data_IF_673040286148
#
_entry.id   IF_673040286148
#
_cell.length_a   1.000
_cell.length_b   1.000
_cell.length_c   1.000
_cell.angle_alpha   90.00
_cell.angle_beta   90.00
_cell.angle_gamma   90.00
#
_symmetry.space_group_name_H-M   'P 1'
#
loop_
_entity.id
_entity.type
_entity.pdbx_description
1 polymer ?
#
# COMPACT_ATOMS: atom_id res chain seq x y z
N UNK A 1 -26.85 51.40 22.34
CA UNK A 1 -27.56 50.22 22.90
C UNK A 1 -28.64 50.31 21.63
N UNK A 2 -28.49 49.64 20.77
CA UNK A 2 -29.42 49.01 19.69
C UNK A 2 -28.74 47.68 19.23
N UNK A 3 -29.80 46.74 18.77
CA UNK A 3 -29.55 45.14 19.39
C UNK A 3 -29.23 44.88 17.98
N UNK A 4 -28.18 44.26 17.71
CA UNK A 4 -27.58 43.65 16.14
C UNK A 4 -28.27 42.19 16.18
N UNK A 5 -28.96 42.34 14.68
CA UNK A 5 -29.79 41.22 14.14
C UNK A 5 -28.94 40.17 13.58
N UNK A 6 -28.34 39.65 14.68
CA UNK A 6 -27.88 38.24 13.73
C UNK A 6 -28.93 37.75 12.80
N UNK A 7 -29.36 37.63 11.87
CA UNK A 7 -29.80 36.60 11.00
C UNK A 7 -29.00 35.40 10.81
N UNK A 8 -28.83 34.16 11.41
CA UNK A 8 -28.38 32.73 10.94
C UNK A 8 -26.78 33.28 9.86
N UNK A 9 -26.29 32.62 10.88
CA UNK A 9 -24.97 32.10 10.49
C UNK A 9 -25.24 30.50 9.95
N UNK A 10 -25.55 29.74 9.38
CA UNK A 10 -25.41 28.56 9.25
C UNK A 10 -24.14 28.28 8.87
N UNK A 11 -23.93 27.19 10.16
CA UNK A 11 -22.38 27.07 10.60
C UNK A 11 -22.47 25.91 9.17
N UNK A 12 -21.80 25.74 7.66
CA UNK A 12 -21.67 24.46 7.17
C UNK A 12 -20.44 23.52 7.62
N UNK A 13 -20.90 23.48 8.56
CA UNK A 13 -20.85 21.92 9.57
C UNK A 13 -21.66 21.04 8.70
N UNK A 14 -21.12 19.69 8.58
CA UNK A 14 -22.09 18.74 7.37
C UNK A 14 -22.03 18.72 6.29
N UNK A 15 -21.36 18.66 5.22
CA UNK A 15 -20.90 17.07 4.79
C UNK A 15 -19.85 16.44 4.61
N UNK A 16 -19.35 15.70 5.47
CA UNK A 16 -17.80 15.07 5.29
C UNK A 16 -18.05 13.33 5.61
N UNK A 17 -19.32 13.02 6.22
CA UNK A 17 -20.10 12.14 6.85
C UNK A 17 -20.29 10.82 6.00
N UNK A 18 -20.68 11.03 4.15
CA UNK A 18 -21.43 10.08 3.85
C UNK A 18 -20.38 9.70 2.67
N UNK A 19 -18.86 9.50 3.17
CA UNK A 19 -18.28 8.55 2.28
C UNK A 19 -18.06 7.14 3.28
N UNK A 20 -18.62 6.53 3.84
CA UNK A 20 -18.37 5.29 4.49
C UNK A 20 -19.52 4.91 4.57
N UNK A 21 -19.15 3.45 3.84
CA UNK A 21 -20.31 2.32 2.82
C UNK A 21 -20.86 2.72 1.24
N UNK A 22 -20.24 2.52 0.74
CA UNK A 22 -20.84 1.81 -0.57
C UNK A 22 -20.19 0.60 -1.53
N UNK A 23 -20.94 0.12 -1.78
CA UNK A 23 -20.54 -1.59 -2.11
C UNK A 23 -20.04 -0.82 -3.89
N UNK A 24 -18.78 -1.63 -4.04
CA UNK A 24 -18.80 -1.48 -5.85
C UNK A 24 -19.43 -0.60 -6.38
N UNK A 25 -20.19 -1.17 -6.65
CA UNK A 25 -20.65 -0.56 -7.74
C UNK A 25 -22.34 0.93 -7.19
N UNK A 26 -22.16 1.75 -6.83
CA UNK A 26 -23.00 2.48 -6.41
C UNK A 26 -22.16 4.23 -7.82
N UNK A 27 -22.89 4.05 -8.50
CA UNK A 27 -23.08 5.01 -9.60
C UNK A 27 -23.49 6.70 -8.81
N UNK A 28 -21.95 7.56 -9.38
CA UNK A 28 -22.12 8.20 -8.17
C UNK A 28 -23.18 9.05 -8.74
N UNK A 29 -24.36 9.71 -8.27
CA UNK A 29 -25.04 10.46 -9.28
C UNK A 29 -24.51 12.20 -8.44
N UNK A 30 -24.07 12.62 -9.33
CA UNK A 30 -23.73 13.85 -9.36
C UNK A 30 -24.75 14.50 -8.63
N UNK A 31 -24.97 15.35 -7.14
CA UNK A 31 -25.93 16.03 -7.00
C UNK A 31 -25.36 17.59 -7.37
N UNK A 32 -26.30 17.46 -8.75
CA UNK A 32 -26.21 19.27 -8.68
C UNK A 32 -25.96 19.73 -7.53
N UNK A 33 -24.79 20.86 -7.07
CA UNK A 33 -25.13 21.44 -5.91
C UNK A 33 -26.62 22.75 -6.61
N UNK A 34 -27.67 22.95 -6.25
CA UNK A 34 -28.35 23.90 -6.96
C UNK A 34 -27.80 25.14 -6.07
N UNK A 35 -27.77 25.82 -7.30
CA UNK A 35 -27.44 27.57 -6.97
C UNK A 35 -28.13 27.89 -6.11
N UNK A 36 -27.78 28.53 -4.93
CA UNK A 36 -28.58 29.47 -3.71
C UNK A 36 -29.07 30.36 -4.39
N UNK A 37 -30.39 31.28 -4.59
CA UNK A 37 -31.82 31.75 -5.21
C UNK A 37 -31.23 33.16 -5.67
N UNK A 38 -30.23 33.59 -4.91
CA UNK A 38 -29.77 34.54 -4.89
C UNK A 38 -28.63 35.08 -5.47
N UNK A 39 -28.08 34.01 -6.69
CA UNK A 39 -26.33 34.16 -7.36
C UNK A 39 -26.82 34.55 -8.20
N UNK A 40 -26.08 35.77 -9.04
CA UNK A 40 -26.89 36.44 -10.13
C UNK A 40 -25.42 36.40 -11.07
N UNK A 41 -25.44 35.75 -12.21
CA UNK A 41 -24.05 35.05 -12.92
C UNK A 41 -24.20 36.88 -13.83
N UNK A 42 -24.84 37.70 -13.86
CA UNK A 42 -24.69 38.73 -15.02
C UNK A 42 -24.14 39.86 -14.12
N UNK A 43 -23.71 40.20 -13.17
CA UNK A 43 -23.15 40.54 -12.33
C UNK A 43 -21.52 40.42 -11.59
N UNK A 44 -21.19 39.75 -12.67
CA UNK A 44 -19.40 39.10 -12.18
C UNK A 44 -18.53 40.20 -13.01
N UNK A 45 -17.87 40.74 -12.27
CA UNK A 45 -16.99 41.91 -12.80
C UNK A 45 -15.60 41.15 -12.82
N UNK A 46 -14.92 40.00 -12.06
CA UNK A 46 -13.72 39.19 -12.38
C UNK A 46 -14.02 37.62 -12.42
N UNK A 47 -13.30 37.07 -13.29
CA UNK A 47 -13.00 35.56 -13.49
C UNK A 47 -11.72 35.23 -13.24
N UNK A 48 -11.27 34.85 -11.92
CA UNK A 48 -10.09 34.43 -11.61
C UNK A 48 -9.84 32.50 -12.31
N UNK A 49 -8.59 32.85 -13.13
CA UNK A 49 -8.17 30.89 -13.06
C UNK A 49 -7.19 30.47 -12.64
N UNK A 50 -7.01 29.07 -12.73
CA UNK A 50 -6.10 28.44 -11.60
C UNK A 50 -6.88 27.65 -10.54
N UNK A 51 -6.33 27.35 -9.72
CA UNK A 51 -6.80 26.07 -8.97
C UNK A 51 -5.85 25.55 -8.06
N UNK A 52 -6.41 25.30 -6.80
CA UNK A 52 -5.29 24.57 -5.89
C UNK A 52 -4.93 22.83 -6.48
N UNK A 53 -3.04 22.88 -6.47
CA UNK A 53 -2.33 22.22 -7.00
C UNK A 53 -1.54 21.37 -5.84
N UNK A 54 -2.06 20.17 -4.76
CA UNK A 54 -1.89 20.10 -3.55
C UNK A 54 -0.87 18.80 -4.37
N UNK A 55 0.43 19.01 -3.77
CA UNK A 55 1.40 17.48 -4.36
C UNK A 55 1.69 16.86 -2.79
N UNK A 56 1.78 15.96 -2.90
CA UNK A 56 2.41 14.89 -1.57
C UNK A 56 3.61 14.70 -1.93
N UNK A 57 4.50 14.38 -0.96
CA UNK A 57 6.22 14.22 -0.81
C UNK A 57 6.52 12.96 0.21
N UNK A 58 6.81 11.30 0.27
CA UNK A 58 7.08 10.91 0.99
C UNK A 58 8.46 11.07 1.74
N UNK A 59 7.95 11.15 3.25
CA UNK A 59 9.12 11.65 4.37
C UNK A 59 9.69 10.36 5.17
N UNK A 60 10.80 9.95 4.80
CA UNK A 60 11.65 8.85 5.03
C UNK A 60 12.28 8.27 4.60
N UNK A 61 12.10 6.71 4.30
CA UNK A 61 12.53 5.58 3.86
C UNK A 61 11.10 4.99 3.23
N UNK A 62 11.28 4.78 1.52
CA UNK A 62 10.89 4.33 0.63
C UNK A 62 10.58 2.67 0.43
N UNK A 63 11.88 2.28 1.53
CA UNK A 63 12.01 0.39 0.88
C UNK A 63 12.48 -0.32 2.12
N UNK A 64 11.40 -1.24 2.55
CA UNK A 64 10.70 -2.14 3.47
C UNK A 64 11.19 -4.09 3.07
N UNK A 65 10.92 -4.67 3.78
CA UNK A 65 11.12 -6.31 3.87
C UNK A 65 9.62 -6.95 4.14
N UNK A 66 9.70 -8.05 3.74
CA UNK A 66 8.71 -9.19 3.75
C UNK A 66 8.17 -8.80 4.89
N UNK A 67 6.97 -8.76 5.58
CA UNK A 67 6.08 -9.25 6.51
C UNK A 67 6.17 -7.64 7.25
N UNK A 68 6.74 -6.32 6.82
CA UNK A 68 6.83 -5.49 7.63
C UNK A 68 5.94 -4.70 7.97
N UNK A 69 5.50 -3.59 9.23
CA UNK A 69 4.10 -2.93 9.68
C UNK A 69 4.87 -1.75 9.73
N UNK A 70 4.66 -1.09 8.86
CA UNK A 70 5.27 0.57 8.69
C UNK A 70 4.26 1.72 8.59
N UNK A 71 4.71 2.70 9.16
CA UNK A 71 4.01 4.01 8.44
C UNK A 71 4.48 4.97 7.89
N UNK A 72 3.98 4.82 6.46
CA UNK A 72 4.29 6.21 5.45
C UNK A 72 4.03 7.83 6.18
N UNK A 73 4.51 8.71 6.15
CA UNK A 73 4.24 9.79 6.13
C UNK A 73 4.47 10.56 5.00
N UNK A 74 3.02 11.05 4.88
CA UNK A 74 3.13 11.90 3.72
C UNK A 74 3.19 13.33 3.75
N UNK A 75 4.10 14.20 3.04
CA UNK A 75 4.27 15.46 3.46
C UNK A 75 3.12 16.35 2.31
N UNK A 76 2.04 17.28 2.99
CA UNK A 76 0.97 17.62 1.50
C UNK A 76 1.64 19.13 1.13
N UNK A 77 1.65 19.61 0.16
CA UNK A 77 1.69 21.22 0.02
C UNK A 77 1.39 21.59 -1.02
N UNK A 78 0.59 22.89 -1.07
CA UNK A 78 -0.52 23.54 -2.23
C UNK A 78 0.51 24.48 -3.06
N UNK A 79 0.71 23.56 -4.21
CA UNK A 79 1.32 24.13 -5.05
C UNK A 79 0.62 25.10 -6.27
N UNK A 80 -0.88 25.28 -6.14
CA UNK A 80 -1.77 26.01 -6.67
C UNK A 80 -1.55 27.40 -7.22
N UNK A 81 -1.55 27.84 -8.44
CA UNK A 81 -0.98 29.20 -8.58
C UNK A 81 -2.22 30.00 -9.17
N UNK A 82 -2.76 31.08 -9.31
CA UNK A 82 -3.20 31.90 -10.47
C UNK A 82 -2.61 31.85 -11.39
N UNK A 83 -3.84 31.32 -12.60
CA UNK A 83 -2.74 31.41 -13.84
C UNK A 83 -3.22 32.48 -14.93
N UNK A 84 -4.07 33.15 -14.15
CA UNK A 84 -4.84 34.18 -15.63
C UNK A 84 -5.91 34.79 -14.60
N UNK A 85 -6.35 35.88 -14.96
CA UNK A 85 -7.40 37.37 -14.80
C UNK A 85 -8.23 37.24 -15.84
N UNK A 86 -9.35 37.24 -16.04
CA UNK A 86 -10.71 37.92 -17.21
C UNK A 86 -11.40 38.97 -16.55
N UNK A 87 -11.34 40.13 -16.77
CA UNK A 87 -12.52 41.38 -16.68
C UNK A 87 -13.95 40.69 -17.47
N UNK A 88 -15.12 40.81 -16.69
CA UNK A 88 -15.78 40.45 -17.64
C UNK A 88 -16.81 41.74 -17.78
N UNK A 89 -17.33 42.13 -16.69
CA UNK A 89 -17.96 43.91 -16.93
C UNK A 89 -16.68 45.00 -16.75
N UNK A 90 -16.39 46.16 -17.23
CA UNK A 90 -16.19 46.85 -17.13
C UNK A 90 -17.23 47.84 -15.95
N UNK A 91 -16.45 47.82 -14.99
CA UNK A 91 -17.29 48.88 -13.83
C UNK A 91 -17.58 50.43 -14.48
N UNK A 92 -18.86 51.04 -14.19
CA UNK A 92 -19.10 52.18 -14.30
C UNK A 92 -17.62 53.31 -14.22
N UNK A 93 -16.74 53.50 -14.79
CA UNK A 93 -15.41 54.58 -14.03
C UNK A 93 -16.40 55.31 -13.42
N UNK A 94 -17.54 55.91 -13.59
CA UNK A 94 -17.86 57.28 -12.73
C UNK A 94 -18.62 56.66 -11.22
N UNK A 95 -18.94 55.30 -10.79
CA UNK A 95 -19.35 55.12 -9.55
C UNK A 95 -18.13 54.78 -9.09
N UNK A 96 -18.08 55.40 -7.73
CA UNK A 96 -17.09 54.98 -6.40
C UNK A 96 -17.46 53.36 -5.95
N UNK A 97 -18.60 53.00 -5.67
CA UNK A 97 -19.46 51.86 -5.49
C UNK A 97 -18.78 50.63 -6.56
N UNK A 98 -19.25 50.84 -7.72
CA UNK A 98 -19.16 49.68 -8.25
C UNK A 98 -17.31 49.40 -8.38
N UNK A 99 -16.63 50.14 -8.52
CA UNK A 99 -14.83 49.96 -8.47
C UNK A 99 -14.80 49.43 -6.98
N UNK A 100 -15.31 49.67 -6.16
CA UNK A 100 -14.95 49.34 -4.87
C UNK A 100 -15.20 47.75 -4.87
N UNK A 101 -16.69 47.07 -4.96
CA UNK A 101 -17.08 45.99 -5.45
C UNK A 101 -16.11 44.57 -6.06
N UNK A 102 -15.92 45.39 -7.49
CA UNK A 102 -14.86 44.85 -8.62
C UNK A 102 -13.86 44.94 -7.25
N UNK A 103 -12.73 45.67 -6.93
CA UNK A 103 -11.47 45.40 -5.79
C UNK A 103 -11.57 44.35 -4.68
N UNK A 104 -13.09 44.21 -4.10
CA UNK A 104 -13.35 43.85 -3.10
C UNK A 104 -13.54 41.93 -3.98
N UNK A 105 -14.35 41.83 -5.10
CA UNK A 105 -14.79 40.83 -5.96
C UNK A 105 -13.12 39.93 -6.03
N UNK A 106 -12.18 41.10 -6.97
CA UNK A 106 -10.90 40.78 -7.18
C UNK A 106 -10.02 40.05 -6.07
N UNK A 107 -10.41 40.50 -5.04
CA UNK A 107 -9.38 40.06 -3.25
C UNK A 107 -10.05 38.75 -3.08
N UNK A 108 -11.63 38.33 -3.21
CA UNK A 108 -11.81 37.33 -3.38
C UNK A 108 -11.47 36.03 -4.21
N UNK A 109 -11.64 36.42 -5.43
CA UNK A 109 -11.36 35.57 -6.33
C UNK A 109 -10.18 35.17 -6.13
N UNK A 110 -8.88 35.63 -5.91
CA UNK A 110 -7.28 35.15 -5.60
C UNK A 110 -7.69 34.26 -4.63
N UNK A 111 -8.41 34.33 -3.70
CA UNK A 111 -8.46 32.95 -2.60
C UNK A 111 -9.02 31.63 -3.60
N UNK A 112 -8.92 31.44 -4.53
CA UNK A 112 -9.49 30.43 -5.26
C UNK A 112 -8.86 29.60 -5.33
N UNK A 113 -7.15 29.28 -5.28
CA UNK A 113 -6.29 28.79 -5.36
C UNK A 113 -5.99 27.97 -3.92
N UNK A 114 -7.08 28.45 -2.66
CA UNK A 114 -6.60 27.50 -1.45
C UNK A 114 -7.38 26.17 -1.54
N UNK A 115 -7.05 24.95 -1.10
CA UNK A 115 -7.63 23.67 -1.18
C UNK A 115 -7.82 23.84 0.59
N UNK A 116 -9.20 23.53 0.89
CA UNK A 116 -10.01 23.47 2.06
C UNK A 116 -10.26 22.02 2.41
N UNK A 117 -10.04 21.50 3.63
CA UNK A 117 -10.64 20.64 3.98
C UNK A 117 -10.09 19.28 3.28
N UNK A 118 -8.84 19.35 2.74
CA UNK A 118 -8.39 18.32 2.46
C UNK A 118 -8.22 17.21 3.17
N UNK A 119 -8.47 16.20 2.73
CA UNK A 119 -8.58 14.83 2.71
C UNK A 119 -8.05 13.46 1.93
N UNK A 120 -6.91 12.85 2.41
CA UNK A 120 -6.06 12.20 1.73
C UNK A 120 -6.69 10.64 1.90
N UNK A 121 -6.50 9.74 0.77
CA UNK A 121 -7.10 8.36 0.87
C UNK A 121 -5.71 8.04 0.13
N UNK A 122 -5.07 6.61 1.28
CA UNK A 122 -3.93 5.93 0.32
C UNK A 122 -4.61 4.06 0.01
N UNK A 123 -4.30 4.02 -1.19
CA UNK A 123 -5.19 3.12 -1.93
C UNK A 123 -4.03 1.89 -2.37
N UNK A 124 -3.55 0.56 -2.17
CA UNK A 124 -3.11 -0.28 -3.03
C UNK A 124 -3.61 -0.97 -3.70
N UNK A 125 -3.36 -1.35 -5.17
CA UNK A 125 -4.44 -2.12 -5.71
C UNK A 125 -3.72 -3.19 -5.92
N UNK A 126 -2.32 -3.84 -5.49
CA UNK A 126 -1.20 -4.93 -5.08
C UNK A 126 -2.37 -5.57 -3.83
N UNK A 127 -2.11 -7.12 -3.93
CA UNK A 127 -2.57 -7.69 -3.17
C UNK A 127 -1.19 -8.01 -1.56
N UNK A 128 0.15 -7.97 -1.94
CA UNK A 128 0.96 -7.74 -1.10
C UNK A 128 1.14 -6.76 -0.29
N UNK A 129 0.40 -5.36 -0.75
CA UNK A 129 0.69 -3.94 0.30
C UNK A 129 -0.84 -3.90 0.81
N UNK A 130 -0.97 -4.01 2.00
CA UNK A 130 -2.15 -4.06 2.78
C UNK A 130 -2.32 -2.35 3.39
N UNK A 131 -3.02 -1.48 2.97
CA UNK A 131 -3.09 0.06 3.45
C UNK A 131 -3.93 -0.29 4.89
N UNK A 132 -3.70 -0.42 6.08
CA UNK A 132 -4.37 -0.42 7.13
C UNK A 132 -5.31 0.95 7.48
N UNK A 133 -4.82 2.10 7.22
CA UNK A 133 -4.96 3.08 7.44
C UNK A 133 -6.44 3.94 6.54
N UNK A 134 -7.28 4.33 7.43
CA UNK A 134 -8.37 4.92 6.74
C UNK A 134 -7.85 6.14 6.10
N UNK A 135 -9.03 7.52 6.21
CA UNK A 135 -8.90 8.74 5.15
C UNK A 135 -8.29 9.60 5.87
N UNK A 136 -7.14 9.95 5.79
CA UNK A 136 -6.54 11.37 6.70
C UNK A 136 -7.05 12.80 6.50
N UNK A 137 -6.85 13.60 7.87
CA UNK A 137 -7.40 15.02 7.28
C UNK A 137 -6.24 15.41 7.31
N UNK A 138 -5.87 16.73 5.88
CA UNK A 138 -4.93 17.26 6.25
C UNK A 138 -4.65 19.26 6.54
N UNK A 139 -6.82 19.44 6.65
CA UNK A 139 -6.69 20.81 6.99
C UNK A 139 -6.71 21.72 5.69
N UNK A 140 -6.67 23.05 5.94
CA UNK A 140 -6.69 23.48 4.80
C UNK A 140 -5.36 24.27 4.49
N UNK A 141 -4.73 24.49 3.40
CA UNK A 141 -3.51 25.32 2.58
C UNK A 141 -4.09 26.11 1.59
N UNK A 142 -3.22 27.22 1.85
CA UNK A 142 -3.23 28.11 0.75
C UNK A 142 -2.25 27.46 0.00
N UNK A 143 -1.98 28.65 -1.12
CA UNK A 143 -1.34 29.00 -2.07
C UNK A 143 0.22 29.22 -1.33
N UNK A 144 1.26 27.82 -1.63
CA UNK A 144 2.64 27.73 -0.98
C UNK A 144 2.91 27.39 0.29
N UNK A 145 1.31 27.14 0.76
CA UNK A 145 1.54 26.35 2.18
C UNK A 145 1.74 24.84 2.08
N UNK A 146 2.25 24.33 3.39
CA UNK A 146 2.32 22.96 3.47
C UNK A 146 1.73 22.27 5.00
N UNK A 147 1.30 21.14 4.93
CA UNK A 147 0.89 20.74 6.66
C UNK A 147 2.24 20.81 7.38
N UNK A 148 1.33 21.45 9.07
CA UNK A 148 2.63 21.26 10.11
C UNK A 148 3.17 19.87 10.45
N UNK A 149 2.16 19.04 10.03
CA UNK A 149 2.30 17.65 9.99
C UNK A 149 2.07 16.62 9.08
N UNK A 150 2.89 15.61 8.74
CA UNK A 150 2.31 14.64 7.75
C UNK A 150 1.92 13.92 7.96
N UNK A 151 0.52 13.83 7.12
CA UNK A 151 -0.48 12.62 6.71
C UNK A 151 0.07 11.42 6.93
N UNK A 152 -0.10 10.28 7.86
CA UNK A 152 0.28 9.02 8.41
C UNK A 152 -0.76 7.86 7.70
N UNK A 153 -0.02 6.94 6.54
CA UNK A 153 -0.55 5.71 6.52
C UNK A 153 -0.26 4.64 7.06
N UNK A 154 -0.37 3.51 7.77
CA UNK A 154 -0.12 2.62 8.15
C UNK A 154 -0.05 1.28 7.38
N UNK A 155 1.01 0.85 6.84
CA UNK A 155 0.70 -0.27 5.77
C UNK A 155 1.41 -1.24 5.75
N UNK A 156 0.96 -2.55 5.65
CA UNK A 156 1.87 -3.97 5.92
C UNK A 156 2.20 -4.64 4.57
N UNK A 157 3.40 -5.30 4.35
CA UNK A 157 3.68 -5.67 3.38
C UNK A 157 3.65 -7.20 3.61
N UNK A 158 2.95 -7.94 2.87
CA UNK A 158 3.14 -9.05 2.73
C UNK A 158 4.30 -10.07 3.51
N UNK A 159 4.40 -11.19 4.24
CA UNK A 159 5.34 -12.05 3.96
C UNK A 159 5.61 -12.82 2.77
N UNK A 160 5.16 -12.91 1.47
CA UNK A 160 5.27 -13.15 0.21
C UNK A 160 5.44 -12.39 -0.81
N UNK A 161 5.50 -11.26 -0.34
CA UNK A 161 5.77 -9.96 -1.28
C UNK A 161 7.08 -10.39 -1.94
N UNK A 162 7.12 -10.49 -3.95
CA UNK A 162 7.90 -10.06 -4.49
C UNK A 162 8.94 -9.25 -3.79
N UNK A 163 10.01 -8.92 -4.51
CA UNK A 163 11.21 -7.88 -4.60
C UNK A 163 10.39 -7.12 -5.86
N UNK A 164 10.44 -6.02 -5.30
CA UNK A 164 10.54 -4.57 -6.74
C UNK A 164 9.70 -2.99 -6.15
N UNK A 165 9.34 -2.47 -7.13
CA UNK A 165 8.45 -1.43 -6.88
C UNK A 165 6.75 -1.50 -6.96
N UNK A 166 6.25 -1.11 -5.71
CA UNK A 166 4.92 -1.24 -5.37
C UNK A 166 4.02 -0.02 -5.48
N UNK A 167 3.39 0.56 -6.17
CA UNK A 167 2.81 1.97 -6.44
C UNK A 167 1.34 1.97 -5.97
N UNK A 168 1.03 3.08 -4.55
CA UNK A 168 0.36 3.06 -4.00
C UNK A 168 -0.68 4.52 -4.88
N UNK A 169 -1.77 4.27 -4.87
CA UNK A 169 -2.92 5.23 -5.45
C UNK A 169 -3.20 6.35 -4.06
N UNK A 170 -2.30 7.90 -4.07
CA UNK A 170 -3.13 8.73 -3.15
C UNK A 170 -3.73 9.77 -3.66
N UNK A 171 -5.06 9.36 -3.17
CA UNK A 171 -6.61 10.60 -4.05
C UNK A 171 -6.77 11.28 -2.72
N UNK A 172 -6.95 12.48 -3.32
CA UNK A 172 -6.90 14.08 -2.36
C UNK A 172 -8.34 14.43 -2.88
N UNK A 173 -8.97 14.69 -2.37
CA UNK A 173 -10.05 15.51 -2.06
C UNK A 173 -9.80 16.64 -1.15
N UNK A 174 -10.34 17.97 -2.29
CA UNK A 174 -10.59 19.29 -1.14
C UNK A 174 -11.96 19.94 -2.01
N UNK A 175 -12.07 20.70 -1.18
CA UNK A 175 -13.04 21.79 -1.38
C UNK A 175 -11.83 23.00 -2.10
N UNK A 176 -12.65 24.00 -2.58
CA UNK A 176 -12.00 24.82 -3.07
C UNK A 176 -13.43 26.11 -3.63
N UNK A 177 -12.71 27.67 -3.38
CA UNK A 177 -14.29 28.24 -3.82
C UNK A 177 -14.02 28.53 -5.55
N UNK A 178 -14.81 28.34 -6.10
CA UNK A 178 -15.22 28.19 -7.38
C UNK A 178 -15.98 29.72 -8.45
N UNK A 179 -16.51 30.15 -7.09
CA UNK A 179 -16.78 31.55 -7.54
C UNK A 179 -16.99 32.11 -6.53
N UNK A 180 -16.74 33.89 -6.83
CA UNK A 180 -17.61 34.37 -5.39
C UNK A 180 -18.21 35.94 -6.18
N UNK A 181 -19.18 36.14 -5.40
CA UNK A 181 -19.91 37.39 -6.10
C UNK A 181 -19.92 38.58 -4.46
N UNK A 182 -20.06 39.73 -5.07
CA UNK A 182 -19.88 40.73 -3.98
C UNK A 182 -21.12 41.65 -4.32
N UNK A 183 -22.00 42.50 -3.36
CA UNK A 183 -23.52 43.20 -3.84
C UNK A 183 -23.19 43.91 -2.34
N UNK A 184 -23.59 45.55 -2.42
CA UNK A 184 -24.08 46.22 -1.19
C UNK A 184 -24.53 47.81 -1.90
N UNK A 185 -24.87 48.22 -0.64
CA UNK A 185 -26.19 49.27 -0.97
C UNK A 185 -25.32 50.86 -0.91
N UNK A 186 -23.74 51.03 -0.54
CA UNK A 186 -23.50 52.19 -0.59
C UNK A 186 -21.68 52.06 -0.46
N UNK A 187 -21.01 53.08 -0.60
CA UNK A 187 -19.51 53.53 -0.65
C UNK A 187 -19.42 54.30 0.53
N UNK A 188 -18.28 54.13 1.23
CA UNK A 188 -18.26 55.08 2.47
C UNK A 188 -16.63 54.69 2.57
N UNK A 189 -15.98 56.05 3.38
CA UNK A 189 -14.53 55.74 3.56
C UNK A 189 -14.11 54.22 4.17
N UNK A 190 -14.99 53.92 4.98
CA UNK A 190 -15.24 52.52 5.80
C UNK A 190 -15.41 50.88 4.63
N UNK A 191 -15.29 51.42 3.85
CA UNK A 191 -15.66 50.11 2.79
C UNK A 191 -17.58 50.17 2.47
N UNK A 192 -17.53 48.85 1.79
CA UNK A 192 -18.86 49.20 1.02
C UNK A 192 -19.99 48.53 2.24
N UNK A 193 -21.26 49.69 2.54
CA UNK A 193 -22.12 49.53 3.31
C UNK A 193 -23.22 48.26 3.12
N UNK A 194 -23.61 47.48 4.15
CA UNK A 194 -24.27 46.15 4.01
C UNK A 194 -23.83 45.60 2.94
N UNK A 195 -22.75 44.99 3.33
CA UNK A 195 -21.84 44.29 1.73
C UNK A 195 -22.41 42.59 1.86
N UNK A 196 -22.90 42.07 1.34
CA UNK A 196 -23.28 40.81 1.20
C UNK A 196 -22.07 40.01 -0.19
N UNK A 197 -21.75 38.80 0.63
CA UNK A 197 -21.22 38.32 0.12
C UNK A 197 -21.65 36.37 -0.57
N UNK A 198 -21.54 36.37 -1.60
CA UNK A 198 -22.05 34.92 -2.62
C UNK A 198 -20.85 33.88 -2.20
N UNK A 199 -20.35 33.18 -2.05
CA UNK A 199 -19.57 31.94 -2.39
C UNK A 199 -20.07 30.68 -2.47
N UNK A 200 -19.17 30.63 -4.15
CA UNK A 200 -19.49 29.18 -4.47
C UNK A 200 -18.21 28.30 -4.21
N UNK A 201 -18.55 27.14 -3.55
CA UNK A 201 -17.34 26.21 -3.75
C UNK A 201 -17.96 24.99 -4.43
N UNK A 202 -16.71 24.53 -5.23
CA UNK A 202 -16.74 22.68 -5.59
C UNK A 202 -15.74 21.80 -4.99
N UNK A 203 -15.80 20.90 -5.61
CA UNK A 203 -15.00 19.65 -4.87
C UNK A 203 -13.86 19.52 -6.11
N UNK A 204 -12.37 19.33 -5.62
CA UNK A 204 -11.27 19.42 -6.55
C UNK A 204 -10.76 17.95 -6.29
N UNK A 205 -10.64 16.57 -7.28
CA UNK A 205 -10.03 15.34 -6.97
C UNK A 205 -8.57 15.43 -7.75
N UNK A 206 -7.47 14.95 -6.83
CA UNK A 206 -6.46 14.68 -7.09
C UNK A 206 -5.81 13.19 -7.02
N UNK A 207 -4.63 13.09 -8.10
CA UNK A 207 -4.63 11.43 -7.77
C UNK A 207 -3.15 11.54 -8.01
N UNK A 208 -2.09 10.88 -7.28
CA UNK A 208 -0.71 11.17 -7.07
C UNK A 208 -0.31 9.38 -6.68
N UNK A 209 0.93 9.00 -7.51
CA UNK A 209 1.29 7.95 -7.69
C UNK A 209 2.41 8.01 -6.29
N UNK A 210 2.40 7.13 -4.94
CA UNK A 210 3.46 6.79 -3.93
C UNK A 210 4.06 5.49 -3.91
N UNK A 211 5.32 5.80 -4.73
CA UNK A 211 5.63 4.20 -4.36
C UNK A 211 7.05 4.24 -3.31
N UNK A 212 6.64 2.37 -3.56
CA UNK A 212 7.65 1.73 -2.20
C UNK A 212 8.11 0.84 -3.12
N UNK A 213 9.13 0.23 -2.22
CA UNK A 213 10.11 -1.04 -2.97
C UNK A 213 10.27 -1.50 -2.19
N UNK A 214 9.99 -3.20 -2.00
CA UNK A 214 10.22 -4.23 -1.00
C UNK A 214 11.44 -4.58 -1.47
N UNK A 215 12.24 -4.94 -0.60
CA UNK A 215 13.61 -5.12 -1.23
C UNK A 215 13.77 -6.59 -1.51
N UNK A 216 14.93 -6.82 -1.92
CA UNK A 216 15.06 -8.57 -2.12
C UNK A 216 15.65 -9.12 -0.60
N UNK A 217 15.02 -9.98 -0.26
CA UNK A 217 15.70 -11.07 0.51
C UNK A 217 15.86 -12.82 0.15
N UNK A 218 16.85 -13.02 1.14
CA UNK A 218 16.68 -14.69 0.52
C UNK A 218 15.77 -15.38 1.43
N UNK A 219 15.01 -16.65 0.63
CA UNK A 219 13.85 -17.39 1.13
C UNK A 219 14.44 -18.68 0.92
N UNK A 220 14.07 -19.74 2.20
CA UNK A 220 14.11 -20.76 1.84
C UNK A 220 12.74 -22.18 2.25
N UNK A 221 13.10 -23.04 0.80
CA UNK A 221 11.94 -24.04 1.57
C UNK A 221 12.65 -25.43 1.12
N UNK A 222 11.62 -26.22 1.82
CA UNK A 222 12.16 -27.82 1.72
C UNK A 222 11.63 -28.49 0.35
N UNK A 223 12.58 -28.80 -0.66
CA UNK A 223 11.56 -29.49 -1.55
C UNK A 223 11.88 -30.93 -1.75
N UNK A 224 12.80 -31.27 -1.30
CA UNK A 224 12.51 -33.29 -0.96
C UNK A 224 13.59 -33.28 0.43
N UNK A 225 12.73 -34.75 0.85
CA UNK A 225 13.35 -35.25 2.17
C UNK A 225 13.48 -36.52 2.07
N UNK A 226 14.96 -37.30 1.83
CA UNK A 226 14.83 -38.65 1.46
C UNK A 226 15.71 -39.06 2.96
N UNK A 227 15.32 -40.56 3.71
CA UNK A 227 15.48 -41.00 4.63
C UNK A 227 15.16 -42.45 5.46
N UNK A 228 15.50 -43.18 5.85
CA UNK A 228 14.96 -44.40 6.92
C UNK A 228 15.49 -44.21 8.09
N UNK A 229 14.28 -43.64 8.72
CA UNK A 229 14.21 -43.21 10.22
C UNK A 229 13.60 -44.82 10.58
N UNK A 230 13.92 -45.88 11.57
CA UNK A 230 13.24 -46.43 12.11
C UNK A 230 13.53 -46.81 13.65
N UNK A 231 12.34 -46.91 14.50
CA UNK A 231 12.27 -47.10 15.58
C UNK A 231 13.46 -47.84 16.35
N UNK A 232 13.93 -46.99 17.17
CA UNK A 232 15.06 -47.34 18.10
C UNK A 232 16.64 -47.73 17.38
N UNK A 233 16.92 -47.19 15.70
CA UNK A 233 17.87 -46.89 15.19
C UNK A 233 18.55 -45.77 14.75
N UNK A 234 19.66 -45.61 14.71
CA UNK A 234 20.32 -44.67 13.78
C UNK A 234 19.61 -44.55 12.10
N UNK A 235 19.84 -43.45 11.34
CA UNK A 235 19.47 -43.44 10.32
C UNK A 235 19.94 -41.60 10.02
N UNK A 236 20.21 -41.54 8.64
CA UNK A 236 20.45 -40.22 7.84
C UNK A 236 19.28 -39.72 6.68
N UNK A 237 19.32 -38.69 7.55
CA UNK A 237 17.59 -37.71 6.64
C UNK A 237 19.07 -36.77 5.68
N UNK A 238 18.50 -37.44 4.68
CA UNK A 238 18.71 -36.04 3.17
C UNK A 238 17.93 -35.13 3.22
N UNK A 239 18.23 -34.19 3.28
CA UNK A 239 17.45 -32.74 3.20
C UNK A 239 17.81 -31.72 1.57
N UNK A 240 17.13 -31.83 0.99
CA UNK A 240 17.33 -30.30 -0.32
C UNK A 240 16.63 -29.16 0.02
N UNK A 241 16.95 -28.56 0.56
CA UNK A 241 16.71 -26.85 0.02
C UNK A 241 16.49 -26.53 -1.02
N UNK A 242 15.67 -25.19 -1.33
CA UNK A 242 15.83 -24.21 -2.18
C UNK A 242 15.84 -22.84 -1.84
N UNK A 243 16.61 -21.95 -2.41
CA UNK A 243 16.75 -20.79 -2.23
C UNK A 243 14.94 -20.21 -2.87
N UNK A 244 14.36 -19.59 -2.44
CA UNK A 244 12.79 -19.24 -3.12
C UNK A 244 12.92 -17.73 -3.01
N UNK A 245 14.09 -16.81 -2.42
CA UNK A 245 14.34 -15.38 -2.73
C UNK A 245 14.68 -15.34 -3.71
N UNK A 246 15.16 -13.86 -3.82
CA UNK A 246 15.59 -12.97 -5.68
C UNK A 246 17.09 -12.89 -4.98
N UNK A 247 17.44 -12.92 -3.46
CA UNK A 247 19.16 -12.75 -3.45
C UNK A 247 19.69 -14.21 -3.28
N UNK A 248 21.20 -13.98 -3.44
CA UNK A 248 22.09 -14.90 -3.53
C UNK A 248 22.62 -15.11 -1.58
N UNK A 249 22.79 -16.01 -1.66
CA UNK A 249 23.67 -16.43 0.15
C UNK A 249 24.70 -16.83 -0.10
N UNK A 250 25.59 -16.66 0.91
CA UNK A 250 26.78 -17.38 0.99
C UNK A 250 26.51 -17.58 2.80
N UNK A 251 28.19 -18.79 3.04
CA UNK A 251 28.56 -19.16 3.75
C UNK A 251 26.93 -19.84 4.54
N UNK A 252 25.70 -20.57 4.27
CA UNK A 252 25.10 -20.55 4.38
C UNK A 252 24.99 -22.16 4.79
N UNK A 253 24.28 -22.19 6.58
CA UNK A 253 24.69 -23.50 7.26
C UNK A 253 23.00 -23.55 7.69
N UNK A 254 22.42 -24.66 7.87
CA UNK A 254 21.84 -24.69 8.59
C UNK A 254 21.65 -25.68 9.71
N UNK A 255 20.69 -25.21 10.71
CA UNK A 255 20.92 -26.11 11.66
C UNK A 255 19.15 -26.75 12.38
N UNK A 256 19.15 -27.78 12.76
CA UNK A 256 18.10 -28.80 13.31
C UNK A 256 17.72 -28.58 14.71
N UNK A 257 16.72 -28.86 15.13
CA UNK A 257 16.36 -28.23 16.51
C UNK A 257 15.44 -29.31 16.45
N UNK A 258 16.28 -30.63 17.12
CA UNK A 258 16.01 -32.25 17.36
C UNK A 258 15.27 -32.40 18.83
N UNK A 259 13.75 -32.92 18.55
CA UNK A 259 13.04 -33.27 19.84
C UNK A 259 12.30 -34.66 19.74
N UNK A 260 11.98 -35.11 20.92
CA UNK A 260 11.54 -36.59 21.28
C UNK A 260 10.42 -36.59 19.71
N UNK A 261 10.55 -37.81 18.53
CA UNK A 261 11.62 -39.07 19.13
C UNK A 261 13.20 -38.99 18.77
N UNK A 262 12.99 -37.95 18.65
CA UNK A 262 14.59 -37.53 17.41
C UNK A 262 15.91 -37.19 18.76
N UNK A 263 16.97 -37.50 18.15
CA UNK A 263 17.99 -37.14 19.05
C UNK A 263 19.09 -36.67 18.04
N UNK A 264 20.18 -36.18 17.97
CA UNK A 264 21.40 -36.05 17.27
C UNK A 264 22.28 -35.54 18.40
N UNK A 265 23.81 -35.73 18.00
CA UNK A 265 24.53 -34.76 18.21
C UNK A 265 25.57 -33.77 17.25
N UNK A 266 25.05 -33.98 15.86
CA UNK A 266 25.52 -33.64 14.71
C UNK A 266 23.78 -32.51 13.80
N UNK A 267 23.57 -31.78 14.32
CA UNK A 267 22.32 -30.97 14.51
C UNK A 267 22.61 -29.83 13.07
N UNK A 268 24.18 -29.24 12.84
CA UNK A 268 24.22 -28.34 11.83
C UNK A 268 24.98 -29.24 10.58
N UNK A 269 24.60 -28.69 9.58
CA UNK A 269 24.98 -28.99 7.68
C UNK A 269 25.54 -28.04 7.62
N UNK A 270 26.74 -27.79 6.66
CA UNK A 270 26.95 -26.47 5.43
C UNK A 270 26.91 -26.65 4.40
N UNK A 271 25.98 -25.87 3.83
CA UNK A 271 25.00 -25.59 2.44
C UNK A 271 26.06 -24.70 1.22
N UNK A 272 26.71 -23.69 2.08
CA UNK A 272 27.60 -23.09 1.29
C UNK A 272 27.36 -21.84 0.48
N UNK A 273 27.32 -21.49 -0.50
CA UNK A 273 26.46 -20.26 -1.43
C UNK A 273 25.34 -20.84 -2.45
N UNK A 274 24.15 -20.45 -2.39
CA UNK A 274 22.90 -20.76 -2.75
C UNK A 274 22.63 -19.74 -3.83
N UNK A 275 22.04 -19.53 -4.89
CA UNK A 275 21.81 -18.90 -5.31
C UNK A 275 20.68 -19.01 -5.75
N UNK A 276 19.28 -17.77 -6.01
CA UNK A 276 17.83 -18.22 -6.18
C UNK A 276 17.46 -18.80 -7.28
N UNK A 277 16.97 -19.79 -6.65
CA UNK A 277 15.94 -20.70 -7.13
C UNK A 277 17.28 -21.76 -7.25
N UNK A 278 18.34 -21.89 -6.78
CA UNK A 278 18.83 -22.95 -6.79
C UNK A 278 18.99 -23.98 -5.21
N UNK A 279 19.75 -25.41 -5.29
CA UNK A 279 18.99 -26.55 -4.37
C UNK A 279 20.23 -26.59 -3.77
N UNK A 280 20.64 -26.56 -2.39
CA UNK A 280 21.62 -27.20 -1.82
C UNK A 280 20.99 -28.47 -0.41
N UNK A 281 21.68 -29.58 -0.46
CA UNK A 281 22.06 -30.48 0.34
C UNK A 281 22.36 -30.80 1.34
N UNK A 282 21.38 -31.05 2.62
CA UNK A 282 21.91 -31.44 3.89
C UNK A 282 22.12 -32.80 4.32
N UNK A 283 23.23 -33.16 5.32
CA UNK A 283 22.42 -34.62 5.78
C UNK A 283 22.50 -34.15 7.17
N UNK A 284 21.86 -34.71 7.83
CA UNK A 284 21.89 -35.31 9.63
C UNK A 284 21.69 -36.36 9.90
N UNK A 285 22.31 -37.16 10.72
CA UNK A 285 22.54 -38.64 11.36
C UNK A 285 21.36 -38.30 12.42
N UNK A 286 20.23 -39.02 12.72
CA UNK A 286 19.52 -38.79 13.56
C UNK A 286 19.50 -40.45 14.48
N UNK A 287 19.13 -40.54 15.60
CA UNK A 287 18.80 -41.65 16.64
C UNK A 287 17.29 -41.48 16.70
N UNK A 288 16.63 -42.18 16.50
CA UNK A 288 14.91 -42.40 16.75
C UNK A 288 15.06 -43.27 17.50
N UNK A 289 13.99 -42.43 18.96
CA UNK A 289 13.80 -43.61 19.93
C UNK A 289 13.38 -44.66 19.66
N UNK A 290 13.13 -45.97 20.49
CA UNK A 290 12.40 -47.14 20.54
C UNK A 290 11.48 -47.28 20.76
N UNK A 291 10.43 -46.41 21.51
CA UNK A 291 8.98 -45.86 21.56
C UNK A 291 8.28 -45.19 20.48
N UNK A 292 9.49 -44.71 20.08
CA UNK A 292 8.44 -43.89 18.67
C UNK A 292 7.70 -44.54 18.22
N UNK A 293 6.32 -43.78 17.70
CA UNK A 293 5.53 -44.14 16.75
C UNK A 293 5.52 -44.35 15.60
N UNK A 294 5.35 -45.21 14.72
CA UNK A 294 5.50 -45.26 13.52
C UNK A 294 4.63 -43.88 13.03
N UNK A 295 5.06 -42.43 12.45
CA UNK A 295 4.21 -41.52 11.99
C UNK A 295 4.83 -40.64 11.30
N UNK A 296 4.11 -39.85 10.65
CA UNK A 296 4.92 -38.35 10.02
C UNK A 296 5.39 -37.55 11.47
N UNK A 297 6.69 -36.85 11.34
CA UNK A 297 7.11 -36.13 12.05
C UNK A 297 7.44 -35.23 11.47
N UNK A 298 7.47 -33.37 12.06
CA UNK A 298 7.57 -32.24 11.91
C UNK A 298 9.41 -32.38 12.88
N UNK A 299 10.44 -31.67 11.79
CA UNK A 299 12.18 -31.21 12.51
C UNK A 299 12.07 -29.88 12.10
N UNK A 300 12.07 -28.77 12.94
CA UNK A 300 12.25 -27.55 12.55
C UNK A 300 13.46 -27.28 12.41
N UNK A 301 13.53 -26.74 11.40
CA UNK A 301 15.21 -26.01 10.86
C UNK A 301 15.09 -24.70 10.57
N UNK A 302 16.58 -24.04 10.58
CA UNK A 302 16.63 -22.29 10.47
C UNK A 302 18.35 -22.46 9.46
N UNK A 303 18.52 -21.61 8.60
CA UNK A 303 19.45 -21.51 7.95
C UNK A 303 20.29 -20.39 8.31
N UNK A 304 21.52 -20.12 8.68
CA UNK A 304 21.93 -18.94 8.32
C UNK A 304 23.05 -18.79 7.86
N UNK A 305 23.27 -17.63 7.33
CA UNK A 305 23.89 -17.37 5.92
C UNK A 305 24.13 -15.95 6.14
N UNK A 306 25.13 -15.52 5.39
CA UNK A 306 25.97 -14.43 5.02
C UNK A 306 24.67 -13.67 3.55
N UNK A 307 24.11 -12.36 3.99
CA UNK A 307 23.55 -11.72 2.52
C UNK A 307 24.73 -11.36 1.62
N UNK A 308 23.91 -10.18 0.64
CA UNK A 308 24.99 -9.56 -0.51
C UNK A 308 25.96 -8.85 -0.16
N UNK A 309 25.49 -8.05 1.21
CA UNK A 309 26.38 -7.11 1.69
C UNK A 309 26.88 -7.46 3.24
N UNK A 310 27.04 -8.74 3.23
CA UNK A 310 28.11 -9.48 4.20
C UNK A 310 27.53 -9.11 5.68
N UNK A 311 26.21 -9.07 6.14
CA UNK A 311 25.84 -9.11 7.51
C UNK A 311 25.00 -10.90 7.46
N UNK A 312 25.51 -11.06 8.49
CA UNK A 312 25.15 -12.55 9.07
C UNK A 312 23.51 -12.21 9.36
N UNK A 313 22.33 -13.14 8.28
CA UNK A 313 21.12 -13.47 8.61
C UNK A 313 20.43 -15.07 9.31
N UNK A 314 19.68 -15.04 10.03
CA UNK A 314 18.79 -16.47 10.05
C UNK A 314 17.67 -16.48 9.61
N UNK A 315 17.08 -17.62 8.47
CA UNK A 315 15.72 -17.39 8.30
C UNK A 315 14.66 -17.45 8.94
N UNK A 316 13.63 -17.95 8.54
CA UNK A 316 12.32 -18.36 9.18
C UNK A 316 12.55 -19.76 9.86
N UNK A 317 11.79 -20.26 10.40
CA UNK A 317 11.74 -22.02 10.99
C UNK A 317 11.11 -22.29 9.60
N UNK A 318 11.84 -23.13 8.98
CA UNK A 318 11.30 -24.18 7.62
C UNK A 318 11.69 -25.33 8.13
N UNK A 319 10.11 -26.41 8.41
CA UNK A 319 9.95 -27.45 8.77
C UNK A 319 10.04 -28.37 7.83
N UNK A 320 11.19 -29.75 7.94
CA UNK A 320 11.06 -30.56 7.45
C UNK A 320 10.16 -31.94 8.24
N UNK A 321 9.43 -32.70 6.80
CA UNK A 321 8.42 -33.48 7.39
C UNK A 321 9.02 -34.47 7.19
N UNK A 322 9.21 -35.67 8.11
CA UNK A 322 9.67 -37.10 7.98
C UNK A 322 8.88 -38.24 8.45
N UNK A 323 9.20 -39.64 7.87
CA UNK A 323 8.30 -40.50 8.71
C UNK A 323 9.18 -41.86 9.13
N UNK A 324 8.87 -41.80 10.51
CA UNK A 324 9.28 -43.20 11.02
C UNK A 324 8.72 -44.08 11.20
N UNK A 325 9.13 -45.33 10.45
CA UNK A 325 9.26 -46.69 10.59
C UNK A 325 9.23 -47.86 11.42
N UNK A 326 8.98 -48.51 11.60
CA UNK A 326 8.54 -49.41 12.91
C UNK A 326 9.61 -50.54 12.74
N UNK A 327 10.38 -50.68 13.91
CA UNK A 327 11.46 -51.29 14.21
C UNK A 327 11.79 -52.55 13.09
N UNK A 328 12.64 -52.78 12.40
CA UNK A 328 13.49 -54.19 11.58
C UNK A 328 12.39 -54.34 10.03
N UNK A 329 12.06 -52.86 9.68
CA UNK A 329 11.17 -52.96 8.56
C UNK A 329 12.11 -52.82 7.76
N UNK A 330 13.51 -52.80 7.02
CA UNK A 330 14.65 -52.67 6.50
C UNK A 330 14.44 -53.75 5.43
N UNK A 331 13.59 -55.23 5.79
CA UNK A 331 13.78 -56.28 5.16
C UNK A 331 12.81 -56.27 3.48
N UNK A 332 11.88 -55.55 3.49
CA UNK A 332 11.09 -55.01 1.93
C UNK A 332 12.04 -53.99 1.31
N UNK A 333 12.18 -53.76 0.08
CA UNK A 333 12.86 -52.51 -1.42
C UNK A 333 11.40 -52.12 -1.26
N UNK A 334 10.15 -51.03 -0.80
CA UNK A 334 9.37 -50.86 -1.00
C UNK A 334 9.38 -49.11 -0.89
N UNK A 335 10.58 -48.70 -0.26
CA UNK A 335 10.59 -47.00 -0.13
C UNK A 335 10.99 -46.15 -1.33
N UNK A 336 10.90 -47.13 -2.80
CA UNK A 336 11.80 -46.09 -3.64
C UNK A 336 10.39 -45.78 -4.58
N UNK A 337 9.16 -46.28 -4.29
CA UNK A 337 7.86 -46.43 -4.68
C UNK A 337 7.24 -44.82 -4.92
N UNK A 338 7.40 -44.39 -3.77
CA UNK A 338 6.33 -43.23 -2.79
C UNK A 338 6.91 -41.96 -3.69
N UNK A 339 8.43 -41.93 -3.67
CA UNK A 339 9.27 -40.79 -4.72
C UNK A 339 9.10 -40.94 -6.22
N UNK A 340 8.87 -42.28 -6.69
CA UNK A 340 8.83 -42.23 -8.06
C UNK A 340 7.23 -42.15 -8.58
N UNK A 341 6.20 -42.26 -7.73
CA UNK A 341 4.58 -41.98 -7.85
C UNK A 341 4.49 -40.42 -7.77
N UNK A 342 5.09 -39.63 -6.63
CA UNK A 342 4.94 -38.07 -6.79
C UNK A 342 5.38 -37.50 -7.92
N UNK A 343 6.59 -38.26 -8.45
CA UNK A 343 6.94 -37.67 -9.83
C UNK A 343 6.44 -37.64 -10.84
N UNK A 344 5.65 -38.66 -11.17
CA UNK A 344 5.07 -39.33 -12.06
C UNK A 344 3.59 -38.06 -12.03
N UNK A 345 2.72 -38.14 -10.68
CA UNK A 345 1.62 -37.42 -11.02
C UNK A 345 2.38 -35.51 -11.45
N UNK A 346 3.38 -35.12 -10.45
CA UNK A 346 4.14 -33.65 -11.37
C UNK A 346 4.35 -34.23 -12.62
N UNK A 347 5.03 -34.74 -13.21
CA UNK A 347 5.16 -34.98 -14.48
C UNK A 347 3.93 -34.79 -15.16
N UNK A 348 2.42 -36.09 -14.71
CA UNK A 348 1.68 -35.92 -15.67
C UNK A 348 1.12 -34.55 -15.74
N UNK A 349 1.07 -34.21 -14.67
CA UNK A 349 0.31 -32.70 -14.06
C UNK A 349 0.72 -31.44 -15.12
N UNK A 350 2.37 -31.35 -14.99
CA UNK A 350 2.96 -30.61 -16.13
C UNK A 350 2.57 -30.78 -17.12
N UNK A 351 2.78 -32.55 -17.94
CA UNK A 351 2.64 -32.81 -19.58
C UNK A 351 0.91 -32.34 -19.84
N UNK A 352 0.03 -32.63 -19.40
CA UNK A 352 -1.52 -32.28 -19.01
C UNK A 352 -1.75 -30.54 -19.02
N UNK A 353 -0.62 -30.07 -18.29
CA UNK A 353 -0.83 -28.47 -18.41
C UNK A 353 0.11 -27.61 -19.58
N UNK A 354 1.03 -28.56 -19.96
CA UNK A 354 2.04 -28.11 -21.34
C UNK A 354 0.90 -28.31 -22.44
N UNK A 355 0.24 -29.36 -22.27
CA UNK A 355 -0.79 -29.68 -23.57
C UNK A 355 -2.13 -29.03 -24.07
N UNK A 356 -2.85 -28.37 -22.30
CA UNK A 356 -3.24 -27.57 -22.56
C UNK A 356 -3.48 -26.17 -22.76
N UNK A 357 -2.08 -25.76 -22.72
CA UNK A 357 -1.38 -24.62 -23.32
C UNK A 357 -0.97 -24.43 -24.57
N UNK A 358 -0.39 -25.64 -24.93
CA UNK A 358 -0.29 -25.94 -26.34
C UNK A 358 -1.40 -26.09 -27.36
N UNK A 359 -2.39 -26.70 -27.10
CA UNK A 359 -3.60 -26.82 -27.51
C UNK A 359 -4.62 -25.74 -27.77
N UNK A 360 -4.46 -24.79 -26.62
CA UNK A 360 -4.72 -22.91 -26.56
C UNK A 360 -4.28 -22.27 -27.93
N UNK A 361 -2.91 -22.36 -28.16
CA UNK A 361 -2.44 -21.88 -29.69
C UNK A 361 -2.35 -21.76 -30.91
N UNK A 362 -3.14 -23.02 -31.39
CA UNK A 362 -3.73 -23.74 -32.45
C UNK A 362 -5.11 -23.17 -33.00
N UNK A 363 -5.95 -22.78 -31.93
CA UNK A 363 -7.04 -22.19 -31.90
C UNK A 363 -7.55 -20.70 -32.27
N UNK A 364 -6.52 -20.09 -32.65
CA UNK A 364 -6.67 -18.32 -32.87
C UNK A 364 -5.87 -17.59 -34.50
N UNK A 365 -5.85 -18.34 -35.28
CA UNK A 365 -5.66 -17.88 -36.45
C UNK A 365 -6.89 -18.60 -37.37
#
# INVERSE_FOLDING_TARGET
MKTINAKKIIPASIILIMLLALPVHAEMTVTSMELPEYFNFDDNYYTVYGGPDVSATLVGDNEFYRGDEVTLNLNLMNKGVVTGFKSEDEADDSSDLEQKIQQTEMGYEAQRTTAIGIVAILVSEDPNIRVKSGPQEAGTLASGEQVEDPVMFNIEVSKNAPAGEYPLNLQLYYGYQENVQIDGDDETDLGITNMEVGLWYAVGQQMQDISIIVSEEADFEVVNVTGELEAGSEGLLHVIYKNTGEEAVKDATVRISSNDPFSTTDDQSFLGSIAPGETAEAVFKLKVDETAVPKVYAINSEIKYEDTDGHSRISDTIKIQTETLPAGSSGSGMGMYVGILVVLIVLGAVFVGAKKYMGKKEGDN
#
